data_IF_943748355007
#
_entry.id   IF_943748355007
#
_cell.length_a   1.000
_cell.length_b   1.000
_cell.length_c   1.000
_cell.angle_alpha   90.00
_cell.angle_beta   90.00
_cell.angle_gamma   90.00
#
_symmetry.space_group_name_H-M   'P 1'
#
loop_
_entity.id
_entity.type
_entity.pdbx_description
1 polymer ?
#
# COMPACT_ATOMS: atom_id res chain seq x y z
N UNK A 1 19.36 33.41 10.12
CA UNK A 1 20.11 32.69 10.14
C UNK A 1 19.89 30.99 9.44
N UNK A 2 20.40 30.83 8.31
CA UNK A 2 20.16 29.37 8.06
C UNK A 2 19.90 28.36 8.96
N UNK A 3 19.02 27.82 8.73
CA UNK A 3 19.00 26.83 10.05
C UNK A 3 19.33 25.33 8.63
N UNK A 4 20.78 24.85 8.96
CA UNK A 4 21.07 23.77 8.24
C UNK A 4 20.29 22.59 8.09
N UNK A 5 20.39 22.16 6.74
CA UNK A 5 19.29 21.20 6.31
C UNK A 5 19.89 19.51 6.67
N UNK A 6 20.12 19.53 8.59
CA UNK A 6 20.63 18.25 9.19
C UNK A 6 19.19 17.51 8.25
N UNK A 7 19.51 16.55 7.66
CA UNK A 7 18.72 15.04 7.54
C UNK A 7 18.34 14.30 8.48
N UNK A 8 16.67 14.17 8.62
CA UNK A 8 15.66 13.75 9.87
C UNK A 8 16.56 12.99 10.61
N UNK A 9 17.06 12.01 10.56
CA UNK A 9 17.55 11.82 11.16
C UNK A 9 18.62 11.92 12.29
N UNK A 10 19.66 12.49 12.10
CA UNK A 10 20.19 13.90 13.18
C UNK A 10 19.47 14.45 14.18
N UNK A 11 18.42 15.22 13.83
CA UNK A 11 17.48 15.89 14.52
C UNK A 11 17.02 15.01 15.59
N UNK A 12 16.21 13.68 15.28
CA UNK A 12 15.74 12.61 15.99
C UNK A 12 16.52 12.06 17.62
N UNK A 13 17.86 12.09 16.81
CA UNK A 13 19.02 11.73 17.95
C UNK A 13 19.04 12.69 19.25
N UNK A 14 19.28 14.26 18.34
CA UNK A 14 19.13 15.67 19.80
C UNK A 14 18.13 16.21 20.40
N UNK A 15 17.19 15.93 19.43
CA UNK A 15 15.41 16.47 19.91
C UNK A 15 14.79 15.50 21.13
N UNK A 16 15.48 14.10 21.47
CA UNK A 16 14.69 13.13 22.53
C UNK A 16 13.31 13.75 22.83
N UNK A 17 12.54 14.30 22.36
CA UNK A 17 11.26 14.81 22.48
C UNK A 17 9.98 13.16 21.76
N UNK A 18 9.42 13.04 22.94
CA UNK A 18 8.57 11.73 22.76
C UNK A 18 7.04 12.53 23.23
N UNK A 19 6.99 13.69 23.30
CA UNK A 19 5.64 14.53 23.26
C UNK A 19 4.66 14.07 22.52
N UNK A 20 3.39 13.63 22.44
CA UNK A 20 2.18 13.32 21.28
C UNK A 20 1.81 14.90 21.18
N UNK A 21 2.11 15.24 19.83
CA UNK A 21 1.68 16.29 19.54
C UNK A 21 0.59 16.37 18.42
N UNK A 22 -0.05 14.91 18.04
CA UNK A 22 -0.91 14.95 17.15
C UNK A 22 -1.92 13.23 17.56
N UNK A 23 -2.83 14.21 18.37
CA UNK A 23 -3.34 12.54 18.80
C UNK A 23 -4.58 11.93 18.21
N UNK A 24 -4.47 12.17 16.84
CA UNK A 24 -5.21 11.58 15.73
C UNK A 24 -4.24 10.61 15.29
N UNK A 25 -2.93 10.36 15.25
CA UNK A 25 -2.32 9.89 14.55
C UNK A 25 -1.57 8.80 15.45
N UNK A 26 -1.64 9.29 17.05
CA UNK A 26 -1.83 8.42 17.91
C UNK A 26 -2.46 7.10 18.28
N UNK A 27 -3.92 7.90 17.88
CA UNK A 27 -5.20 6.89 17.62
C UNK A 27 -5.13 5.62 16.33
N UNK A 28 -4.59 6.07 15.34
CA UNK A 28 -4.18 5.33 14.31
C UNK A 28 -3.37 4.19 14.39
N UNK A 29 -2.18 4.81 15.07
CA UNK A 29 -0.80 3.62 15.88
C UNK A 29 -1.93 2.91 17.00
N UNK A 30 -2.36 3.06 17.70
CA UNK A 30 -3.28 2.11 18.75
C UNK A 30 -4.13 1.48 17.88
N UNK A 31 -5.05 2.21 17.01
CA UNK A 31 -5.61 1.22 15.69
C UNK A 31 -5.27 -0.27 15.63
N UNK A 32 -3.82 0.42 14.68
CA UNK A 32 -3.37 -0.90 13.82
C UNK A 32 -3.00 -2.09 15.03
N UNK A 33 -2.11 -1.54 16.17
CA UNK A 33 -2.02 -2.74 17.58
C UNK A 33 -3.16 -3.64 17.74
N UNK A 34 -4.33 -2.69 17.00
CA UNK A 34 -5.84 -3.57 18.04
C UNK A 34 -6.02 -4.62 16.75
N UNK A 35 -5.73 -3.75 15.30
CA UNK A 35 -6.14 -4.95 14.54
C UNK A 35 -5.12 -5.51 13.83
N UNK A 36 -4.03 -5.25 14.37
CA UNK A 36 -3.15 -6.58 14.20
C UNK A 36 -3.40 -8.28 13.87
N UNK A 37 -3.16 -8.70 12.63
CA UNK A 37 -3.83 -9.66 11.92
C UNK A 37 -2.29 -10.89 12.03
N UNK A 38 -2.29 -12.01 11.78
CA UNK A 38 -1.10 -12.92 11.54
C UNK A 38 -2.18 -14.15 10.79
N UNK A 39 -0.71 -13.58 9.63
CA UNK A 39 -1.50 -14.94 8.58
C UNK A 39 -1.43 -15.86 8.77
N UNK A 40 -0.46 -16.74 9.61
CA UNK A 40 -0.51 -18.54 9.72
C UNK A 40 -1.44 -18.91 10.64
N UNK A 41 -2.31 -17.47 11.46
CA UNK A 41 -3.38 -18.08 12.31
C UNK A 41 -4.64 -17.52 11.72
N UNK A 42 -4.87 -16.35 10.92
CA UNK A 42 -6.13 -15.72 10.33
C UNK A 42 -5.89 -15.58 9.23
N UNK A 43 -5.88 -16.56 8.49
CA UNK A 43 -6.10 -17.21 6.84
C UNK A 43 -5.74 -18.45 6.79
N UNK A 44 -7.11 -19.24 6.13
CA UNK A 44 -6.85 -20.67 6.45
C UNK A 44 -6.37 -21.55 4.53
N UNK A 45 -5.11 -21.61 4.77
CA UNK A 45 -3.88 -21.56 3.58
C UNK A 45 -4.43 -22.91 3.19
N UNK A 46 -5.08 -24.23 3.96
CA UNK A 46 -5.62 -25.18 3.84
C UNK A 46 -6.77 -24.97 2.78
N UNK A 47 -7.42 -24.22 2.81
CA UNK A 47 -8.36 -24.14 1.33
C UNK A 47 -7.89 -24.57 -0.08
N UNK A 48 -8.40 -25.41 -0.59
CA UNK A 48 -8.20 -25.98 -2.13
C UNK A 48 -8.22 -24.51 -3.13
N UNK A 49 -6.97 -24.69 -3.63
CA UNK A 49 -7.73 -23.67 -4.85
C UNK A 49 -8.30 -24.11 -6.02
N UNK A 50 -8.95 -23.05 -6.73
CA UNK A 50 -10.13 -24.05 -7.59
C UNK A 50 -9.29 -23.82 -8.80
N UNK A 51 -9.09 -25.38 -9.23
CA UNK A 51 -8.51 -25.50 -10.37
C UNK A 51 -8.99 -25.38 -11.81
N UNK A 52 -10.49 -25.40 -11.66
CA UNK A 52 -11.25 -26.03 -12.65
C UNK A 52 -12.38 -25.04 -12.55
N UNK A 53 -12.07 -24.08 -11.69
CA UNK A 53 -13.22 -22.54 -11.93
C UNK A 53 -12.09 -21.61 -11.98
N UNK A 54 -12.73 -20.54 -13.16
CA UNK A 54 -12.19 -19.30 -13.17
C UNK A 54 -12.34 -18.09 -11.31
N UNK A 55 -10.82 -17.90 -11.30
CA UNK A 55 -10.54 -16.77 -10.55
C UNK A 55 -11.97 -15.53 -10.32
N UNK A 56 -11.92 -14.92 -11.94
CA UNK A 56 -12.66 -13.79 -11.67
C UNK A 56 -14.28 -14.28 -12.12
N UNK A 57 -15.18 -13.57 -11.06
CA UNK A 57 -16.61 -13.99 -11.32
C UNK A 57 -17.07 -13.16 -12.73
N UNK A 58 -17.43 -14.24 -13.60
CA UNK A 58 -17.75 -13.29 -14.82
C UNK A 58 -18.95 -12.96 -14.64
N UNK A 59 -19.99 -13.48 -14.10
CA UNK A 59 -21.46 -12.92 -13.96
C UNK A 59 -21.17 -11.47 -13.15
N UNK A 60 -20.26 -10.97 -12.82
CA UNK A 60 -20.04 -9.52 -12.41
C UNK A 60 -18.90 -8.71 -13.27
N UNK A 61 -18.15 -9.21 -13.31
CA UNK A 61 -17.22 -8.63 -14.53
C UNK A 61 -16.91 -9.15 -15.40
N UNK A 62 -16.53 -8.96 -16.55
CA UNK A 62 -16.29 -9.29 -18.13
C UNK A 62 -14.84 -8.63 -18.02
N UNK A 63 -13.83 -9.48 -17.94
CA UNK A 63 -12.56 -9.64 -18.58
C UNK A 63 -12.23 -9.13 -19.98
N UNK A 64 -11.57 -8.36 -19.93
CA UNK A 64 -11.29 -7.23 -21.50
C UNK A 64 -10.99 -8.99 -22.75
N UNK A 65 -10.73 -9.70 -22.21
CA UNK A 65 -10.26 -11.03 -23.12
C UNK A 65 -11.59 -11.35 -23.94
N UNK A 66 -12.00 -11.59 -23.54
CA UNK A 66 -13.25 -12.09 -24.08
C UNK A 66 -14.01 -11.13 -25.70
N UNK A 67 -13.39 -10.16 -25.38
CA UNK A 67 -13.54 -9.63 -26.61
C UNK A 67 -12.28 -9.44 -28.06
N UNK A 68 -11.67 -10.31 -27.64
CA UNK A 68 -10.32 -10.45 -28.35
C UNK A 68 -10.94 -11.62 -29.84
N UNK A 69 -10.26 -11.00 -30.86
CA UNK A 69 -10.72 -12.32 -31.89
C UNK A 69 -10.46 -13.68 -31.18
N UNK A 70 -10.94 -14.81 -31.76
CA UNK A 70 -10.41 -16.24 -31.06
C UNK A 70 -10.87 -16.66 -29.70
N UNK A 71 -11.04 -15.79 -29.53
CA UNK A 71 -11.32 -16.16 -27.58
C UNK A 71 -12.48 -17.13 -27.37
N UNK A 72 -13.32 -17.01 -28.61
CA UNK A 72 -14.91 -17.77 -28.06
C UNK A 72 -14.27 -19.79 -28.60
N UNK A 73 -13.34 -19.54 -29.47
CA UNK A 73 -12.57 -20.67 -29.89
C UNK A 73 -11.76 -21.60 -29.39
N UNK A 74 -11.46 -20.45 -27.65
CA UNK A 74 -10.69 -21.35 -26.91
C UNK A 74 -11.22 -22.69 -26.15
N UNK A 75 -10.52 -23.80 -26.02
CA UNK A 75 -11.04 -24.58 -24.37
C UNK A 75 -10.96 -23.60 -23.37
N UNK A 76 -12.12 -24.83 -22.16
CA UNK A 76 -12.40 -23.95 -20.92
C UNK A 76 -10.97 -24.13 -20.56
N UNK A 77 -10.32 -24.83 -20.09
CA UNK A 77 -9.24 -25.18 -19.90
C UNK A 77 -8.19 -23.82 -20.25
N UNK A 78 -7.93 -23.52 -21.21
CA UNK A 78 -7.06 -22.65 -21.74
C UNK A 78 -8.14 -21.31 -21.21
N UNK A 79 -9.13 -20.99 -21.10
CA UNK A 79 -9.85 -19.69 -20.67
C UNK A 79 -9.65 -19.29 -19.26
N UNK A 80 -9.77 -20.90 -18.43
CA UNK A 80 -9.33 -20.87 -16.95
C UNK A 80 -7.49 -20.53 -16.44
N UNK A 81 -7.02 -20.81 -17.95
CA UNK A 81 -5.44 -20.92 -17.89
C UNK A 81 -5.30 -18.81 -17.88
N UNK A 82 -5.88 -18.72 -19.28
CA UNK A 82 -5.60 -17.02 -18.91
C UNK A 82 -6.19 -16.30 -18.30
N UNK A 83 -7.31 -16.74 -17.34
CA UNK A 83 -8.25 -16.03 -15.94
C UNK A 83 -6.88 -16.02 -14.86
N UNK A 84 -6.16 -16.85 -14.63
CA UNK A 84 -5.25 -17.32 -13.56
C UNK A 84 -4.18 -16.26 -14.05
N UNK A 85 -3.30 -16.16 -15.52
CA UNK A 85 -2.69 -15.35 -15.81
C UNK A 85 -2.91 -13.99 -15.69
N UNK A 86 -4.30 -13.61 -15.57
CA UNK A 86 -4.19 -12.60 -15.43
C UNK A 86 -4.28 -12.15 -13.78
N UNK A 87 -4.92 -13.04 -13.02
CA UNK A 87 -4.77 -12.98 -11.13
C UNK A 87 -3.80 -12.58 -11.20
N UNK A 88 -2.66 -12.97 -11.60
CA UNK A 88 -1.16 -13.58 -11.37
C UNK A 88 -0.68 -11.64 -11.79
N UNK A 89 -0.87 -11.83 -12.77
CA UNK A 89 -0.79 -10.14 -13.43
C UNK A 89 -0.54 -9.62 -12.11
N UNK A 90 -1.93 -9.18 -12.06
CA UNK A 90 -2.43 -8.12 -10.98
C UNK A 90 -1.68 -8.07 -9.77
N UNK A 91 -1.75 -9.42 -9.45
CA UNK A 91 -1.48 -9.86 -7.71
C UNK A 91 0.35 -9.55 -7.46
N UNK A 92 1.16 -10.10 -8.90
CA UNK A 92 2.61 -9.19 -8.73
C UNK A 92 2.49 -7.82 -9.00
N UNK A 93 1.75 -7.52 -9.24
CA UNK A 93 2.01 -5.66 -9.88
C UNK A 93 1.52 -5.30 -8.05
N UNK A 94 0.46 -5.69 -7.32
CA UNK A 94 0.52 -5.84 -6.28
C UNK A 94 1.68 -5.88 -5.32
N UNK A 95 1.96 -7.31 -5.51
CA UNK A 95 3.69 -7.77 -4.15
C UNK A 95 4.33 -6.87 -4.57
N UNK A 96 5.05 -6.23 -5.96
CA UNK A 96 6.16 -5.13 -6.32
C UNK A 96 5.67 -3.82 -5.63
N UNK A 97 4.65 -3.52 -5.52
CA UNK A 97 3.81 -2.06 -5.22
C UNK A 97 4.17 -1.80 -3.44
N UNK A 98 3.86 -3.70 -2.94
CA UNK A 98 3.95 -3.77 -1.72
C UNK A 98 5.15 -3.27 -0.83
N UNK A 99 6.34 -3.89 -1.93
CA UNK A 99 7.53 -3.86 -1.31
C UNK A 99 8.03 -2.64 -1.74
N UNK A 100 7.46 -1.78 -2.50
CA UNK A 100 8.00 -0.12 -2.50
C UNK A 100 7.19 0.58 -1.34
N UNK A 101 6.06 0.07 -0.89
CA UNK A 101 5.54 0.75 0.36
C UNK A 101 6.08 0.16 1.63
N UNK A 102 6.94 -0.78 1.89
CA UNK A 102 7.31 -1.14 2.87
C UNK A 102 8.76 -0.42 2.99
N UNK A 103 9.54 -0.41 1.70
CA UNK A 103 10.54 0.50 1.88
C UNK A 103 10.27 2.14 1.78
N UNK A 104 9.45 2.55 1.28
CA UNK A 104 9.03 3.82 1.98
C UNK A 104 8.78 4.03 2.99
N UNK A 105 7.55 3.05 3.73
CA UNK A 105 7.45 3.16 5.16
C UNK A 105 8.61 2.97 6.22
N UNK A 106 9.72 2.41 5.90
CA UNK A 106 11.03 2.19 6.50
C UNK A 106 11.75 3.37 6.45
N UNK A 107 11.53 4.44 5.02
CA UNK A 107 12.30 5.51 5.16
C UNK A 107 11.60 6.67 6.41
N UNK A 108 10.28 6.78 5.93
CA UNK A 108 9.62 7.58 6.63
C UNK A 108 9.69 7.42 8.35
N UNK A 109 10.07 6.08 8.79
CA UNK A 109 10.57 5.77 10.28
C UNK A 109 11.81 6.53 10.77
N UNK A 110 12.67 7.03 9.86
CA UNK A 110 13.71 7.86 9.94
C UNK A 110 13.60 9.69 9.60
N UNK A 111 12.55 9.80 8.04
CA UNK A 111 12.62 11.01 8.61
C UNK A 111 11.68 11.78 8.51
N UNK A 112 10.28 11.18 8.91
CA UNK A 112 8.89 11.92 9.66
C UNK A 112 8.99 12.84 10.44
N UNK A 113 8.92 14.01 10.74
CA UNK A 113 9.34 14.93 11.89
C UNK A 113 8.50 14.95 13.13
N UNK A 114 7.76 14.54 13.15
CA UNK A 114 6.91 14.12 14.34
C UNK A 114 7.12 12.55 15.30
N UNK A 115 7.50 12.49 16.50
CA UNK A 115 7.38 11.15 17.23
C UNK A 115 6.17 10.13 16.77
N UNK A 116 5.18 10.60 16.82
CA UNK A 116 3.96 10.07 16.56
C UNK A 116 3.87 9.63 15.32
N UNK A 117 4.27 10.41 14.38
CA UNK A 117 4.44 9.82 12.35
C UNK A 117 5.34 8.99 12.56
N UNK A 118 6.51 8.62 13.12
CA UNK A 118 7.55 7.34 13.26
C UNK A 118 7.46 6.67 14.15
N UNK A 119 6.21 6.91 14.92
CA UNK A 119 5.58 5.55 15.84
C UNK A 119 4.75 4.86 14.41
N UNK A 120 3.69 5.53 14.02
CA UNK A 120 2.75 5.05 12.67
C UNK A 120 3.42 4.34 11.64
N UNK A 121 4.63 5.49 11.28
CA UNK A 121 5.25 4.76 9.95
C UNK A 121 5.76 3.63 10.19
N UNK A 122 6.68 3.32 11.39
CA UNK A 122 7.40 2.00 11.85
C UNK A 122 6.25 0.50 12.35
N UNK A 123 4.75 0.92 12.33
CA UNK A 123 4.07 0.06 12.45
C UNK A 123 3.23 -0.49 10.93
N UNK A 124 3.23 0.92 10.07
CA UNK A 124 3.17 -0.06 8.43
C UNK A 124 4.15 -0.67 8.07
N UNK A 125 5.43 0.38 8.47
CA UNK A 125 6.41 -0.55 7.68
C UNK A 125 6.39 -2.33 8.20
N UNK A 126 5.39 -2.94 9.44
CA UNK A 126 5.52 -3.63 9.59
C UNK A 126 4.00 -4.74 8.97
N UNK A 127 2.94 -3.47 8.65
CA UNK A 127 1.89 -4.35 8.13
C UNK A 127 2.37 -4.43 6.48
N UNK A 128 3.45 -3.70 5.70
CA UNK A 128 3.77 -3.80 4.75
C UNK A 128 4.57 -4.90 4.01
N UNK A 129 5.09 -5.18 5.42
CA UNK A 129 6.39 -6.66 5.46
C UNK A 129 5.07 -8.40 5.23
N UNK A 130 3.80 -7.71 5.94
CA UNK A 130 3.07 -8.70 5.96
C UNK A 130 2.40 -8.80 4.98
N UNK A 131 2.00 -7.72 4.29
CA UNK A 131 1.50 -7.77 2.95
C UNK A 131 1.94 -8.49 1.87
N UNK A 132 3.68 -8.22 1.56
CA UNK A 132 4.41 -8.52 0.52
C UNK A 132 4.46 -10.27 1.11
N UNK A 133 4.41 -10.82 2.49
CA UNK A 133 4.76 -12.35 2.70
C UNK A 133 3.50 -12.52 1.93
N UNK A 134 2.64 -12.54 2.18
CA UNK A 134 1.34 -13.11 1.78
C UNK A 134 1.25 -12.55 0.68
N UNK A 135 1.20 -11.72 -0.17
CA UNK A 135 1.02 -11.49 -2.02
C UNK A 135 2.21 -12.54 -2.27
N UNK A 136 3.02 -13.03 -2.11
CA UNK A 136 4.38 -13.88 -2.88
C UNK A 136 4.01 -15.17 -2.44
N UNK A 137 3.37 -15.85 -1.23
CA UNK A 137 2.93 -17.01 -0.59
C UNK A 137 1.81 -17.54 -1.41
N UNK A 138 0.70 -16.44 -1.74
CA UNK A 138 -0.36 -17.08 -2.43
C UNK A 138 0.33 -17.07 -3.85
N UNK A 139 0.81 -15.90 -4.27
CA UNK A 139 1.45 -16.61 -5.89
C UNK A 139 2.43 -17.94 -6.01
N UNK A 140 3.30 -17.98 -5.06
CA UNK A 140 3.99 -19.30 -4.94
C UNK A 140 3.19 -20.61 -5.02
N UNK A 141 2.16 -20.85 -3.78
CA UNK A 141 1.44 -21.55 -3.25
C UNK A 141 0.31 -22.15 -4.11
N UNK A 142 -0.23 -20.88 -4.38
CA UNK A 142 -1.63 -21.26 -5.11
C UNK A 142 -1.63 -21.16 -6.29
N UNK A 143 -0.89 -20.07 -6.97
CA UNK A 143 -1.02 -20.00 -8.42
C UNK A 143 0.28 -20.72 -9.26
N UNK A 144 1.35 -20.50 -8.74
CA UNK A 144 2.43 -21.50 -8.92
C UNK A 144 3.39 -20.29 -9.75
N UNK A 145 3.37 -19.34 -10.03
CA UNK A 145 4.32 -18.34 -11.00
C UNK A 145 3.74 -17.06 -10.98
N UNK A 146 4.58 -15.99 -11.19
CA UNK A 146 4.52 -14.46 -11.07
C UNK A 146 5.08 -14.02 -12.14
N UNK A 147 4.74 -12.35 -12.73
CA UNK A 147 5.19 -11.45 -13.21
C UNK A 147 6.32 -10.49 -12.91
N UNK A 148 6.91 -10.44 -13.62
CA UNK A 148 7.94 -8.89 -12.69
C UNK A 148 7.23 -7.51 -12.89
N UNK A 149 7.61 -6.65 -11.91
CA UNK A 149 6.77 -5.00 -11.73
C UNK A 149 6.65 -4.88 -13.32
N UNK A 150 5.96 -3.94 -14.40
CA UNK A 150 6.07 -3.14 -15.15
C UNK A 150 6.78 -2.16 -14.60
N UNK A 151 7.20 -1.60 -16.19
CA UNK A 151 7.92 -0.47 -16.29
C UNK A 151 7.89 0.55 -15.39
N UNK A 152 6.29 0.74 -15.86
CA UNK A 152 5.42 2.28 -15.38
C UNK A 152 5.65 2.15 -13.41
N UNK A 153 5.33 1.07 -13.16
CA UNK A 153 5.38 0.88 -11.61
C UNK A 153 7.14 1.03 -11.02
N UNK A 154 7.69 0.36 -11.32
CA UNK A 154 8.75 0.82 -11.25
C UNK A 154 9.63 1.89 -11.17
N UNK A 155 9.32 2.48 -12.59
CA UNK A 155 9.35 3.87 -12.57
C UNK A 155 8.66 4.83 -11.48
N UNK A 156 7.59 4.83 -11.13
CA UNK A 156 7.17 5.70 -10.31
C UNK A 156 7.66 5.16 -8.93
N UNK A 157 8.08 4.02 -8.24
CA UNK A 157 8.35 3.44 -7.20
C UNK A 157 9.64 3.84 -7.04
N UNK A 158 11.12 4.03 -8.08
CA UNK A 158 12.15 4.11 -7.88
C UNK A 158 12.52 6.05 -7.34
N UNK A 159 11.22 6.67 -8.47
CA UNK A 159 11.01 8.02 -8.04
C UNK A 159 10.63 8.14 -6.38
N UNK A 160 9.88 7.72 -5.83
CA UNK A 160 9.32 8.15 -4.81
C UNK A 160 10.08 7.79 -3.63
N UNK A 161 11.22 6.23 -3.95
CA UNK A 161 12.01 6.02 -3.31
C UNK A 161 13.44 6.81 -2.50
N UNK A 162 13.77 7.52 -4.41
CA UNK A 162 15.07 8.34 -4.85
C UNK A 162 14.89 9.61 -3.93
N UNK A 163 13.93 10.31 -4.11
CA UNK A 163 13.09 11.35 -3.85
C UNK A 163 13.84 12.12 -2.11
N UNK A 164 14.69 12.86 -1.94
CA UNK A 164 15.37 13.16 -0.48
C UNK A 164 13.82 13.86 0.41
N UNK A 165 13.38 14.76 -0.11
CA UNK A 165 12.44 14.86 0.99
C UNK A 165 11.22 14.76 1.00
N UNK A 166 10.67 14.21 2.23
CA UNK A 166 9.68 13.16 2.70
C UNK A 166 8.46 13.85 2.65
N UNK A 167 8.09 14.93 2.52
CA UNK A 167 6.56 15.57 1.60
C UNK A 167 6.06 14.66 0.65
N UNK A 168 6.80 14.57 -0.44
CA UNK A 168 6.74 14.37 -1.75
C UNK A 168 6.85 12.85 -2.14
N UNK A 169 7.40 12.15 -0.46
CA UNK A 169 7.47 10.91 -0.45
C UNK A 169 6.03 10.14 0.20
N UNK A 170 6.39 10.96 0.77
CA UNK A 170 4.74 11.11 1.71
C UNK A 170 3.28 10.87 0.72
N UNK A 171 3.18 12.22 -0.13
CA UNK A 171 2.09 12.71 -0.84
C UNK A 171 2.19 11.00 -2.09
N UNK A 172 3.19 10.84 -2.70
CA UNK A 172 3.69 9.78 -3.76
C UNK A 172 3.35 8.35 -3.21
N UNK A 173 3.50 8.22 -2.10
CA UNK A 173 2.81 6.69 -1.34
C UNK A 173 2.05 6.76 -0.74
N UNK A 174 1.39 8.00 0.27
CA UNK A 174 0.55 7.72 1.32
C UNK A 174 -1.00 8.11 0.75
N UNK A 175 -0.77 9.10 0.10
CA UNK A 175 -1.59 9.72 -0.98
C UNK A 175 -1.91 8.81 -2.46
N UNK A 176 -1.29 8.61 -3.40
CA UNK A 176 -1.34 8.54 -4.98
C UNK A 176 -1.25 6.56 -4.66
N UNK A 177 -0.35 6.42 -4.46
CA UNK A 177 0.16 4.73 -4.74
C UNK A 177 -0.69 4.29 -3.62
N UNK A 178 -1.60 4.02 -2.16
CA UNK A 178 -2.00 3.61 -1.18
C UNK A 178 -3.58 3.70 -1.66
N UNK A 179 -4.00 4.83 -2.15
CA UNK A 179 -5.06 5.27 -2.29
C UNK A 179 -5.74 4.65 -3.60
N UNK A 180 -4.65 4.54 -4.25
CA UNK A 180 -5.13 3.80 -5.74
C UNK A 180 -4.75 2.08 -5.35
N UNK A 181 -4.10 1.59 -4.64
CA UNK A 181 -4.25 0.24 -3.90
C UNK A 181 -5.09 -0.41 -3.36
N UNK A 182 -5.82 0.84 -2.50
CA UNK A 182 -7.12 0.44 -1.75
C UNK A 182 -8.04 0.51 -2.35
N UNK A 183 -8.78 1.24 -3.64
CA UNK A 183 -9.44 1.14 -4.72
C UNK A 183 -9.05 -0.30 -5.54
N UNK A 184 -8.32 -0.52 -6.25
CA UNK A 184 -7.90 -1.61 -6.89
C UNK A 184 -7.86 -3.03 -5.80
N UNK A 185 -7.97 -3.02 -4.85
CA UNK A 185 -7.80 -4.46 -3.85
C UNK A 185 -9.64 -4.57 -3.78
N UNK A 186 -10.17 -3.58 -3.24
CA UNK A 186 -11.66 -3.45 -3.03
C UNK A 186 -11.93 -4.17 -4.42
N UNK A 187 -11.99 -3.27 -5.09
CA UNK A 187 -12.35 -4.13 -6.98
C UNK A 187 -12.05 -5.67 -7.01
N UNK A 188 -11.06 -6.24 -7.16
CA UNK A 188 -10.44 -7.39 -6.96
C UNK A 188 -10.97 -8.19 -6.10
N UNK A 189 -11.47 -7.73 -5.08
CA UNK A 189 -12.20 -8.59 -3.75
C UNK A 189 -13.45 -8.85 -4.22
N UNK A 190 -14.25 -7.28 -5.24
CA UNK A 190 -15.65 -8.01 -5.45
C UNK A 190 -16.07 -8.84 -6.48
N UNK A 191 -15.03 -8.91 -7.42
CA UNK A 191 -14.82 -9.83 -8.75
C UNK A 191 -14.45 -10.97 -8.26
N UNK A 192 -13.67 -11.39 -7.33
CA UNK A 192 -13.15 -12.86 -6.93
C UNK A 192 -14.15 -13.74 -6.77
N UNK A 193 -13.47 -15.24 -7.51
CA UNK A 193 -14.50 -16.52 -6.69
C UNK A 193 -13.47 -16.73 -5.74
N UNK A 194 -12.47 -16.81 -5.61
CA UNK A 194 -11.50 -17.61 -4.56
C UNK A 194 -11.53 -17.23 -3.18
N UNK A 195 -12.00 -18.03 -1.94
CA UNK A 195 -12.32 -17.79 -0.63
C UNK A 195 -11.16 -16.86 -0.15
N UNK A 196 -9.97 -18.02 -0.18
CA UNK A 196 -8.63 -17.42 0.81
C UNK A 196 -8.03 -16.05 0.34
N UNK A 197 -8.23 -15.41 -1.42
CA UNK A 197 -7.74 -14.61 -1.64
C UNK A 197 -8.80 -13.13 -1.41
N UNK A 198 -9.84 -13.40 -1.31
CA UNK A 198 -10.92 -12.69 -0.70
C UNK A 198 -10.38 -12.66 0.61
N UNK A 199 -10.24 -13.60 1.95
CA UNK A 199 -9.80 -13.31 3.11
C UNK A 199 -8.79 -12.33 3.15
N UNK A 200 -7.50 -12.66 2.75
CA UNK A 200 -6.03 -11.91 2.34
C UNK A 200 -6.56 -10.45 1.94
N UNK A 201 -7.34 -10.43 1.10
CA UNK A 201 -7.68 -8.72 0.64
C UNK A 201 -8.52 -8.08 1.80
N UNK A 202 -9.64 -9.07 2.30
CA UNK A 202 -9.92 -8.16 3.43
C UNK A 202 -9.19 -7.42 4.75
N UNK A 203 -8.29 -8.09 4.94
CA UNK A 203 -7.25 -7.85 5.66
C UNK A 203 -6.22 -6.68 5.40
N UNK A 204 -5.77 -6.76 4.35
CA UNK A 204 -4.73 -5.96 3.71
C UNK A 204 -5.66 -4.05 3.44
N UNK A 205 -7.22 -4.90 2.75
CA UNK A 205 -8.06 -3.13 2.34
C UNK A 205 -7.58 -2.64 3.92
N UNK A 206 -8.31 -3.26 4.97
CA UNK A 206 -8.25 -2.68 6.54
C UNK A 206 -7.05 -2.29 6.37
N UNK A 207 -5.91 -2.40 6.30
CA UNK A 207 -4.42 -2.00 6.67
C UNK A 207 -4.51 -0.47 5.72
N UNK A 208 -4.15 -0.70 4.66
CA UNK A 208 -4.33 0.45 3.29
C UNK A 208 -5.29 1.38 3.71
N UNK A 209 -6.46 1.50 4.55
CA UNK A 209 -7.83 2.36 4.77
C UNK A 209 -6.83 3.34 6.17
N UNK A 210 -6.01 2.55 6.63
CA UNK A 210 -5.41 3.23 7.66
C UNK A 210 -3.90 4.05 7.56
N UNK A 211 -3.71 3.39 6.24
CA UNK A 211 -2.50 4.36 5.53
C UNK A 211 -2.73 5.63 5.37
N UNK A 212 -3.83 5.29 4.31
CA UNK A 212 -4.22 6.28 3.71
C UNK A 212 -5.01 7.12 4.57
N UNK A 213 -5.57 7.14 5.88
CA UNK A 213 -6.10 8.10 6.76
C UNK A 213 -4.78 8.55 7.25
N UNK A 214 -3.58 7.97 7.60
CA UNK A 214 -2.14 8.62 8.19
C UNK A 214 -1.97 9.79 7.20
N UNK A 215 -2.05 9.39 5.78
CA UNK A 215 -1.63 10.28 4.91
C UNK A 215 -1.91 11.78 4.73
N UNK A 216 -3.80 11.22 4.79
CA UNK A 216 -4.62 12.88 4.69
C UNK A 216 -4.50 13.16 6.25
N UNK A 217 -4.60 12.90 7.19
CA UNK A 217 -4.69 13.48 8.09
C UNK A 217 -2.91 14.12 8.55
N UNK A 218 -2.08 13.83 8.33
CA UNK A 218 -0.59 14.02 8.36
C UNK A 218 -0.45 15.37 7.38
N UNK A 219 -1.02 15.52 6.32
CA UNK A 219 -0.48 16.15 5.30
C UNK A 219 -1.45 17.13 5.59
N UNK A 220 -3.13 17.41 6.20
CA UNK A 220 -3.74 18.26 6.35
C UNK A 220 -3.00 19.32 7.56
N UNK A 221 -2.73 18.53 8.81
CA UNK A 221 -2.18 19.78 9.93
C UNK A 221 -0.57 20.34 8.85
N UNK A 222 0.38 19.86 8.38
CA UNK A 222 0.90 19.96 7.68
C UNK A 222 0.45 21.81 6.75
N UNK A 223 -0.26 21.59 5.81
CA UNK A 223 -0.57 22.29 4.63
C UNK A 223 -1.05 23.66 5.69
N UNK A 224 -2.16 23.40 6.97
CA UNK A 224 -1.98 24.39 7.74
C UNK A 224 -0.69 25.25 8.18
N UNK A 225 -0.45 24.47 8.34
CA UNK A 225 0.98 25.36 9.31
C UNK A 225 1.93 25.89 8.04
N UNK A 226 2.22 25.41 6.53
CA UNK A 226 2.56 26.26 5.43
C UNK A 226 1.73 27.01 5.21
N UNK A 227 0.53 27.18 5.11
CA UNK A 227 -0.40 28.75 5.11
C UNK A 227 -0.36 29.74 5.74
N UNK A 228 -0.09 29.27 7.51
CA UNK A 228 0.14 30.34 8.32
C UNK A 228 1.24 31.45 7.63
N UNK A 229 2.21 30.18 7.89
CA UNK A 229 3.76 31.20 6.99
C UNK A 229 3.31 31.29 6.21
N UNK A 230 2.84 31.68 4.89
CA UNK A 230 2.76 32.07 3.65
C UNK A 230 1.96 33.60 4.05
N UNK A 231 0.89 33.25 4.98
CA UNK A 231 0.06 34.39 5.14
C UNK A 231 0.57 35.43 6.15
N UNK A 232 1.49 35.27 7.24
CA UNK A 232 2.62 35.87 7.75
C UNK A 232 3.58 36.67 6.96
N UNK A 233 4.03 35.99 6.15
CA UNK A 233 5.01 36.85 5.19
C UNK A 233 4.36 37.46 4.34
N UNK A 234 3.39 37.21 4.10
CA UNK A 234 2.40 38.45 3.10
C UNK A 234 2.23 39.88 3.93
N UNK A 235 2.09 39.99 5.06
CA UNK A 235 1.86 41.16 6.01
C UNK A 235 2.90 41.73 6.27
N UNK A 236 4.45 41.13 6.39
CA UNK A 236 5.32 41.61 6.78
C UNK A 236 6.30 43.03 5.20
N UNK A 237 5.03 42.92 4.74
CA UNK A 237 5.12 43.59 3.18
C UNK A 237 4.68 44.90 2.88
N UNK A 238 3.71 45.16 4.31
CA UNK A 238 3.39 46.52 3.95
C UNK A 238 3.84 47.53 5.14
#
# INVERSE_FOLDING_TARGET
>A
EMVDGLVGSERCIRDRDYIVVDDRIKKLYELGKKLNWNEDFDLDWSQDFPKDQFLINSDIFKTPEVELDGYDDLSFEKKIEMDRHRVSWNLSQFLHGEQGALLVASQLVSCAPTFNAKLYAASQTFDEARHVNCFNRYLKEKIGFQYPSTDGLKSLMDKILTDERWDLKFIGMQIIIEGLALAAFNNLKLILNDGLLKQLLHYVIRDEARHVTFGVNYLEDYLKTCLLYTSDAADERH
#
